data_IF_479309019188
#
_entry.id   IF_479309019188
#
_cell.length_a   1.000
_cell.length_b   1.000
_cell.length_c   1.000
_cell.angle_alpha   90.00
_cell.angle_beta   90.00
_cell.angle_gamma   90.00
#
_symmetry.space_group_name_H-M   'P 1'
#
loop_
_entity.id
_entity.type
_entity.pdbx_description
1 polymer ?
#
# COMPACT_ATOMS: atom_id res chain seq x y z
N UNK A 1 0.93 -23.17 -6.27
CA UNK A 1 0.84 -23.04 -5.34
C UNK A 1 0.74 -21.95 -4.39
N UNK A 2 0.35 -20.45 -4.22
CA UNK A 2 0.20 -19.40 -4.00
C UNK A 2 -1.18 -19.07 -3.86
N UNK A 3 -2.27 -19.59 -4.08
CA UNK A 3 -3.56 -19.54 -4.48
C UNK A 3 -4.49 -18.87 -2.96
N UNK A 4 -3.81 -20.01 -1.89
CA UNK A 4 -4.36 -19.30 -0.81
C UNK A 4 -3.76 -17.92 -0.28
N UNK A 5 -2.57 -17.43 -0.32
CA UNK A 5 -1.96 -16.23 -0.36
C UNK A 5 -2.69 -15.00 -1.09
N UNK A 6 -2.76 -15.56 -2.55
CA UNK A 6 -3.94 -14.65 -3.58
C UNK A 6 -5.17 -14.57 -2.80
N UNK A 7 -5.97 -15.40 -2.22
CA UNK A 7 -7.02 -14.76 -1.74
C UNK A 7 -7.16 -14.66 -0.68
N UNK A 8 -6.35 -15.06 0.30
CA UNK A 8 -6.77 -14.64 1.62
C UNK A 8 -6.27 -13.11 2.07
N UNK A 9 -4.99 -12.58 1.57
CA UNK A 9 -4.90 -11.05 1.71
C UNK A 9 -5.73 -10.10 1.51
N UNK A 10 -6.14 -10.18 0.26
CA UNK A 10 -7.08 -8.88 0.11
C UNK A 10 -8.28 -9.21 0.94
N UNK A 11 -8.90 -10.43 1.32
CA UNK A 11 -10.06 -10.59 2.22
C UNK A 11 -9.17 -10.44 3.36
N UNK A 12 -8.18 -10.19 4.13
CA UNK A 12 -7.54 -9.83 5.14
C UNK A 12 -7.73 -8.74 5.25
N UNK A 13 -7.24 -7.61 3.88
CA UNK A 13 -7.21 -6.42 4.15
C UNK A 13 -8.96 -5.77 4.29
N UNK A 14 -9.54 -6.68 3.47
CA UNK A 14 -11.10 -6.12 3.99
C UNK A 14 -11.60 -6.53 5.03
N UNK A 15 -11.40 -7.66 5.65
CA UNK A 15 -11.57 -8.01 7.52
C UNK A 15 -11.18 -6.84 8.45
N UNK A 16 -9.63 -6.53 7.77
CA UNK A 16 -9.21 -5.24 8.99
C UNK A 16 -9.72 -4.06 9.16
N UNK A 17 -10.12 -3.60 7.46
CA UNK A 17 -10.81 -2.62 7.23
C UNK A 17 -12.52 -2.82 8.21
N UNK A 18 -12.79 -3.86 7.87
CA UNK A 18 -14.27 -3.40 8.63
C UNK A 18 -13.95 -3.55 10.42
N UNK A 19 -12.81 -3.95 10.86
CA UNK A 19 -12.54 -4.09 12.34
C UNK A 19 -11.92 -2.77 12.73
N UNK A 20 -11.25 -2.35 12.23
CA UNK A 20 -11.12 -0.21 12.42
C UNK A 20 -12.16 0.89 12.23
N UNK A 21 -13.25 0.48 11.27
CA UNK A 21 -14.22 1.35 11.69
C UNK A 21 -15.33 1.57 12.97
N UNK A 22 -15.74 1.96 13.41
CA UNK A 22 -17.00 3.01 14.42
C UNK A 22 -18.27 2.21 13.64
N UNK A 23 -19.06 1.73 14.75
CA UNK A 23 -20.42 1.48 14.45
C UNK A 23 -21.30 2.66 13.31
N UNK A 24 -20.87 3.94 13.63
CA UNK A 24 -21.00 4.64 12.57
C UNK A 24 -20.38 4.83 11.32
N UNK A 25 -19.24 4.72 11.76
CA UNK A 25 -18.30 4.42 10.20
C UNK A 25 -18.68 3.59 9.34
N UNK A 26 -19.14 2.74 10.02
CA UNK A 26 -19.62 1.11 9.10
C UNK A 26 -20.95 1.60 8.26
N UNK A 27 -21.26 2.47 8.41
CA UNK A 27 -23.04 2.88 7.18
C UNK A 27 -22.21 3.33 6.43
N UNK A 28 -21.16 4.05 6.47
CA UNK A 28 -21.01 4.82 4.65
C UNK A 28 -19.69 4.26 4.42
N UNK A 29 -18.99 2.98 4.81
CA UNK A 29 -17.33 2.76 4.52
C UNK A 29 -17.88 1.70 3.23
N UNK A 30 -18.87 1.17 3.26
CA UNK A 30 -18.82 -0.05 1.98
C UNK A 30 -19.00 0.65 0.07
N UNK A 31 -19.76 1.44 0.39
CA UNK A 31 -19.24 2.23 -0.87
C UNK A 31 -18.21 2.87 -1.06
N UNK A 32 -17.12 3.49 -0.16
CA UNK A 32 -16.11 3.78 -0.61
C UNK A 32 -14.90 2.38 -0.79
N UNK A 33 -15.21 1.47 0.09
CA UNK A 33 -14.60 0.39 0.11
C UNK A 33 -14.81 0.16 -1.76
N UNK A 34 -16.39 -0.16 -2.42
CA UNK A 34 -16.78 -0.88 -3.67
C UNK A 34 -16.06 0.32 -4.57
N UNK A 35 -16.45 1.77 -4.46
CA UNK A 35 -15.41 2.87 -4.56
C UNK A 35 -13.56 2.17 -5.17
N UNK A 36 -13.32 1.61 -3.99
CA UNK A 36 -11.54 1.44 -3.89
C UNK A 36 -10.94 0.50 -5.13
N UNK A 37 -12.05 -0.68 -4.19
CA UNK A 37 -11.87 -2.12 -5.70
C UNK A 37 -12.36 -1.82 -7.12
N UNK A 38 -13.13 -1.48 -7.42
CA UNK A 38 -13.83 -0.74 -8.66
C UNK A 38 -12.97 0.23 -9.76
N UNK A 39 -12.41 0.85 -8.77
CA UNK A 39 -11.19 2.24 -9.36
C UNK A 39 -9.88 1.52 -9.58
N UNK A 40 -9.75 0.43 -8.62
CA UNK A 40 -8.10 0.37 -8.85
C UNK A 40 -8.14 -0.38 -10.06
N UNK A 41 -8.93 -1.33 -10.82
CA UNK A 41 -8.52 -1.62 -12.13
C UNK A 41 -8.17 -0.85 -12.98
N UNK A 42 -8.22 -0.09 -13.06
CA UNK A 42 -8.12 0.83 -14.64
C UNK A 42 -6.71 1.20 -14.14
N UNK A 43 -6.59 1.18 -12.43
CA UNK A 43 -5.20 1.89 -12.18
C UNK A 43 -4.31 0.70 -12.33
N UNK A 44 -4.71 -0.44 -11.49
CA UNK A 44 -3.62 -1.55 -11.98
C UNK A 44 -3.06 -1.80 -13.63
N UNK A 45 -4.59 -1.62 -14.33
CA UNK A 45 -3.90 -1.79 -16.02
C UNK A 45 -2.97 -0.98 -16.14
N UNK A 46 -3.18 0.53 -15.56
CA UNK A 46 -1.61 1.84 -16.18
C UNK A 46 -0.36 1.35 -15.13
N UNK A 47 -0.84 0.67 -14.41
CA UNK A 47 0.77 0.34 -13.53
C UNK A 47 1.27 -0.41 -13.99
N UNK A 48 0.46 -1.64 -14.80
CA UNK A 48 1.10 -2.78 -15.53
C UNK A 48 1.85 -2.29 -16.91
N UNK A 49 1.03 -0.91 -17.39
CA UNK A 49 1.71 -0.44 -18.68
C UNK A 49 3.25 0.36 -18.61
N UNK A 50 3.28 1.05 -17.20
CA UNK A 50 4.07 1.85 -16.79
C UNK A 50 5.34 0.96 -16.16
N UNK A 51 4.95 0.21 -15.47
CA UNK A 51 5.75 -0.83 -14.86
C UNK A 51 6.64 -1.29 -15.81
N UNK A 52 6.22 -1.91 -17.02
CA UNK A 52 6.87 -2.13 -18.75
C UNK A 52 7.98 -1.80 -19.13
N UNK A 53 8.02 -0.66 -18.66
CA UNK A 53 8.86 0.97 -19.53
C UNK A 53 9.78 0.82 -19.12
N UNK A 54 10.54 0.32 -18.21
CA UNK A 54 12.08 0.37 -17.44
C UNK A 54 12.76 -1.40 -17.15
N UNK A 55 13.73 -1.48 -17.96
CA UNK A 55 13.99 -2.94 -17.85
C UNK A 55 14.62 -3.60 -16.45
N UNK A 56 14.86 -4.25 -16.11
CA UNK A 56 15.43 -4.46 -14.38
C UNK A 56 17.02 -4.29 -14.73
N UNK A 57 17.73 -3.67 -14.39
CA UNK A 57 19.03 -3.38 -14.28
C UNK A 57 19.48 -4.34 -12.92
N UNK A 58 19.76 -5.64 -12.93
CA UNK A 58 19.88 -6.47 -12.29
C UNK A 58 21.03 -6.61 -12.04
N UNK A 59 21.70 -6.42 -9.95
CA UNK A 59 23.39 -6.01 -9.57
C UNK A 59 23.23 -4.33 -9.25
N UNK A 60 22.00 -3.32 -10.27
CA UNK A 60 22.84 -1.86 -9.95
C UNK A 60 21.71 -1.30 -8.95
N UNK A 61 22.50 -0.88 -8.24
CA UNK A 61 21.70 0.49 -6.95
C UNK A 61 20.32 1.24 -7.46
N UNK A 62 20.26 1.34 -8.94
CA UNK A 62 19.30 1.75 -9.80
C UNK A 62 18.35 0.74 -9.45
N UNK A 63 17.82 -0.37 -9.13
CA UNK A 63 17.20 -1.40 -8.86
C UNK A 63 16.17 -1.56 -7.75
N UNK A 64 17.03 -0.61 -6.62
CA UNK A 64 16.26 0.09 -5.42
C UNK A 64 14.85 1.39 -5.60
N UNK A 65 15.71 2.09 -6.42
CA UNK A 65 14.88 3.06 -7.00
C UNK A 65 13.44 2.46 -7.61
N UNK A 66 14.02 1.85 -8.77
CA UNK A 66 12.78 1.16 -9.97
C UNK A 66 12.14 0.43 -9.16
N UNK A 67 12.64 -0.21 -8.10
CA UNK A 67 11.14 -1.11 -7.03
C UNK A 67 10.76 -0.56 -6.23
N UNK A 68 10.96 0.80 -6.11
CA UNK A 68 10.45 1.98 -4.91
C UNK A 68 9.56 2.59 -6.20
N UNK A 69 9.51 3.07 -6.95
CA UNK A 69 8.66 3.40 -8.12
C UNK A 69 7.68 3.12 -8.32
N UNK A 70 8.14 1.40 -9.10
CA UNK A 70 6.97 0.83 -9.14
C UNK A 70 5.78 0.16 -8.10
N UNK A 71 6.55 -0.22 -6.58
CA UNK A 71 5.82 -1.07 -6.10
C UNK A 71 5.14 0.11 -4.86
N UNK A 72 5.90 0.64 -4.64
CA UNK A 72 5.58 2.28 -3.64
C UNK A 72 4.76 3.41 -4.15
N UNK A 73 5.96 4.05 -4.83
CA UNK A 73 5.05 5.71 -5.48
C UNK A 73 4.19 5.71 -6.64
N UNK A 74 4.11 4.65 -7.49
CA UNK A 74 3.35 4.98 -8.77
C UNK A 74 2.19 4.32 -8.17
N UNK A 75 1.94 3.20 -7.24
CA UNK A 75 0.65 2.85 -7.26
C UNK A 75 0.08 4.34 -5.79
N UNK A 76 0.67 4.36 -5.12
CA UNK A 76 0.16 5.58 -4.69
C UNK A 76 -0.06 6.83 -4.95
N UNK A 77 0.81 7.10 -6.65
CA UNK A 77 0.40 8.43 -7.01
C UNK A 77 -0.80 8.12 -8.28
N UNK A 78 -1.45 6.71 -8.28
CA UNK A 78 -2.41 6.33 -8.73
C UNK A 78 -3.87 6.37 -7.91
N UNK A 79 -4.05 6.62 -6.84
CA UNK A 79 -4.45 6.66 -6.17
C UNK A 79 -5.04 7.90 -6.00
N UNK A 80 -4.51 8.96 -6.26
CA UNK A 80 -5.07 10.65 -7.02
C UNK A 80 -6.33 10.10 -7.69
N UNK A 81 -5.78 10.09 -9.58
CA UNK A 81 -7.04 9.89 -10.35
C UNK A 81 -8.09 8.17 -10.07
N UNK A 82 -7.52 7.39 -9.71
CA UNK A 82 -8.19 6.41 -8.70
C UNK A 82 -9.39 7.09 -7.93
N UNK A 83 -9.38 8.34 -7.41
CA UNK A 83 -10.01 9.02 -6.37
C UNK A 83 -11.33 9.62 -6.88
N UNK A 84 -10.30 9.92 -7.78
CA UNK A 84 -11.50 11.82 -8.83
C UNK A 84 -12.45 10.57 -9.63
N UNK A 85 -11.66 9.22 -10.25
CA UNK A 85 -12.76 8.86 -11.10
C UNK A 85 -13.70 7.83 -10.41
N UNK A 86 -13.47 7.63 -8.76
CA UNK A 86 -14.85 7.17 -7.83
C UNK A 86 -15.67 8.05 -7.27
N UNK A 87 -15.25 9.34 -7.12
CA UNK A 87 -15.98 10.48 -6.49
C UNK A 87 -16.56 11.50 -7.63
N UNK A 88 -15.67 11.35 -8.43
CA UNK A 88 -16.25 12.67 -9.22
C UNK A 88 -16.33 14.26 -8.99
N UNK A 89 -17.51 14.68 -8.86
CA UNK A 89 -17.51 16.42 -8.39
C UNK A 89 -17.70 16.30 -6.97
N UNK A 90 -17.51 15.12 -6.40
CA UNK A 90 -17.86 14.88 -5.30
C UNK A 90 -16.95 14.43 -3.95
N UNK A 91 -15.66 14.79 -5.12
CA UNK A 91 -14.04 14.60 -4.29
C UNK A 91 -13.66 14.97 -3.56
N UNK A 92 -14.26 16.72 -4.14
CA UNK A 92 -13.62 17.56 -3.25
C UNK A 92 -14.44 18.34 -1.95
N UNK A 93 -15.55 17.51 -1.97
CA UNK A 93 -16.58 17.31 -0.58
C UNK A 93 -16.45 16.25 0.43
N UNK A 94 -15.77 14.88 0.07
CA UNK A 94 -16.36 13.73 0.77
C UNK A 94 -14.67 13.25 0.92
N UNK A 95 -13.69 14.28 1.46
CA UNK A 95 -12.31 14.18 2.00
C UNK A 95 -12.20 13.61 3.33
N UNK A 96 -12.99 13.49 3.93
CA UNK A 96 -12.86 12.79 5.29
C UNK A 96 -12.23 11.69 5.70
N UNK A 97 -10.85 11.41 6.25
CA UNK A 97 -9.86 10.87 6.27
C UNK A 97 -10.50 9.49 6.13
N UNK A 98 -11.59 9.35 7.02
CA UNK A 98 -12.34 7.65 7.46
C UNK A 98 -12.70 7.17 5.66
N UNK A 99 -12.83 8.54 4.64
CA UNK A 99 -14.02 8.07 3.51
C UNK A 99 -12.36 7.45 2.48
N UNK A 100 -11.57 8.43 2.67
CA UNK A 100 -10.29 8.30 1.90
C UNK A 100 -9.22 6.78 2.44
N UNK A 101 -9.56 6.49 3.97
CA UNK A 101 -8.81 5.17 4.45
C UNK A 101 -9.48 4.08 4.00
N UNK A 102 -10.93 4.17 3.43
CA UNK A 102 -12.13 3.12 3.34
C UNK A 102 -11.88 3.10 2.16
N UNK A 103 -11.35 3.77 1.24
CA UNK A 103 -11.15 3.68 -0.15
C UNK A 103 -9.63 3.42 -0.06
N UNK A 104 -8.60 4.10 0.36
CA UNK A 104 -6.98 3.36 0.03
C UNK A 104 -6.57 1.80 0.10
N UNK A 105 -7.28 1.33 1.35
CA UNK A 105 -6.97 -0.32 1.74
C UNK A 105 -7.66 -0.85 0.75
N UNK A 106 -8.55 -1.57 0.44
CA UNK A 106 -9.31 -1.80 -0.98
C UNK A 106 -8.68 -1.78 -2.04
N UNK A 107 -8.37 -0.49 -2.62
CA UNK A 107 -7.83 -0.01 -3.62
C UNK A 107 -5.89 -0.66 -3.76
N UNK A 108 -5.02 -0.21 -2.87
CA UNK A 108 -3.80 -0.97 -2.93
C UNK A 108 -3.89 -2.23 -2.76
N UNK A 109 -5.18 -3.10 -2.19
CA UNK A 109 -5.08 -4.54 -1.63
C UNK A 109 -5.29 -5.27 -3.22
N UNK A 110 -6.01 -4.16 -4.73
CA UNK A 110 -6.18 -4.88 -5.38
C UNK A 110 -5.11 -4.82 -6.42
N UNK A 111 -3.74 -3.75 -6.08
CA UNK A 111 -2.24 -3.58 -6.38
C UNK A 111 -1.26 -5.00 -6.23
N UNK A 112 -1.87 -5.28 -4.84
CA UNK A 112 -1.01 -6.63 -4.12
C UNK A 112 -1.70 -7.80 -5.39
N UNK A 113 -2.55 -7.54 -5.22
CA UNK A 113 -3.52 -8.89 -6.29
C UNK A 113 -2.77 -8.88 -7.98
N UNK A 114 -3.11 -7.60 -8.25
CA UNK A 114 -2.39 -7.69 -9.50
C UNK A 114 -0.73 -7.56 -10.06
N UNK A 115 -0.36 -7.63 -8.64
CA UNK A 115 1.30 -8.26 -8.33
C UNK A 115 1.47 -9.30 -8.52
N UNK A 116 0.31 -10.22 -7.70
CA UNK A 116 0.85 -11.62 -6.84
C UNK A 116 0.11 -12.48 -8.99
N UNK A 117 -0.63 -11.61 -9.35
CA UNK A 117 -1.13 -12.39 -10.60
C UNK A 117 -0.17 -11.99 -11.87
N UNK A 118 1.21 -11.06 -11.49
CA UNK A 118 2.11 -10.91 -12.71
C UNK A 118 3.00 -11.29 -12.52
N UNK A 119 3.64 -11.94 -11.44
CA UNK A 119 4.75 -12.06 -10.84
C UNK A 119 4.41 -13.64 -10.62
N UNK A 120 3.39 -14.27 -10.60
CA UNK A 120 2.95 -15.88 -10.08
C UNK A 120 3.43 -16.85 -10.85
N UNK A 121 4.20 -16.76 -11.94
CA UNK A 121 5.39 -17.50 -13.09
C UNK A 121 6.62 -17.53 -12.94
N UNK A 122 6.81 -16.53 -11.58
CA UNK A 122 8.43 -16.05 -11.42
C UNK A 122 8.60 -17.58 -10.18
N UNK A 123 9.81 -18.08 -10.98
CA UNK A 123 10.37 -18.96 -10.09
C UNK A 123 11.42 -18.47 -8.32
N UNK A 124 10.90 -17.01 -7.91
CA UNK A 124 11.46 -17.21 -7.36
C UNK A 124 10.27 -16.84 -6.25
N UNK A 125 10.01 -16.70 -5.04
CA UNK A 125 8.84 -16.90 -4.27
C UNK A 125 8.61 -15.43 -3.40
N UNK A 126 10.40 -14.35 -3.55
CA UNK A 126 9.67 -13.34 -2.67
C UNK A 126 8.90 -12.22 -3.17
N UNK A 127 8.78 -12.32 -4.88
CA UNK A 127 7.59 -11.30 -5.19
C UNK A 127 6.14 -11.81 -4.81
N UNK A 128 5.72 -13.11 -4.60
CA UNK A 128 4.81 -13.87 -4.11
C UNK A 128 4.25 -13.73 -2.51
N UNK A 129 5.88 -13.08 -1.85
CA UNK A 129 5.52 -13.49 -0.44
C UNK A 129 5.36 -12.16 0.18
N UNK A 130 6.94 -11.63 0.05
CA UNK A 130 7.84 -10.67 0.64
C UNK A 130 6.89 -9.20 0.26
N UNK A 131 6.88 -9.15 -1.15
CA UNK A 131 6.61 -8.09 -1.60
C UNK A 131 4.66 -7.70 -1.14
N UNK A 132 4.07 -8.55 -0.91
CA UNK A 132 2.94 -8.38 -0.25
C UNK A 132 2.49 -8.12 0.80
N UNK A 133 3.75 -8.39 1.47
CA UNK A 133 3.84 -8.23 3.23
C UNK A 133 4.33 -6.60 3.44
N UNK A 134 5.52 -6.82 2.57
CA UNK A 134 5.77 -5.07 2.81
C UNK A 134 4.80 -3.95 2.51
N UNK A 135 4.10 -4.45 1.34
CA UNK A 135 3.28 -3.32 0.81
C UNK A 135 2.19 -3.24 2.20
N UNK A 136 1.43 -4.14 2.23
CA UNK A 136 0.32 -4.54 3.61
C UNK A 136 0.87 -3.60 5.00
N UNK A 137 1.96 -3.78 5.22
CA UNK A 137 2.51 -3.37 6.40
C UNK A 137 2.92 -1.98 6.01
N UNK A 138 3.31 -1.29 5.04
CA UNK A 138 3.60 0.16 4.36
C UNK A 138 2.05 0.50 4.15
N UNK A 139 0.90 -0.09 3.66
CA UNK A 139 -0.50 0.45 3.78
C UNK A 139 -0.68 1.06 5.06
N UNK A 140 -0.71 -0.06 6.32
CA UNK A 140 -1.49 0.80 7.30
C UNK A 140 -0.57 1.17 8.26
N UNK A 141 0.71 1.67 7.79
CA UNK A 141 1.41 2.99 8.02
C UNK A 141 0.71 4.33 7.35
N UNK A 142 1.01 4.16 6.14
CA UNK A 142 0.51 5.43 5.11
C UNK A 142 -0.98 6.11 5.82
N UNK A 143 -1.83 4.32 6.04
CA UNK A 143 -3.26 5.25 7.00
C UNK A 143 -2.77 5.71 8.05
N UNK A 144 -2.00 5.46 9.15
CA UNK A 144 -1.63 6.51 10.03
C UNK A 144 -0.57 7.71 10.06
N UNK A 145 -0.24 7.81 8.95
CA UNK A 145 0.43 9.10 8.42
C UNK A 145 -0.74 9.68 7.79
N UNK A 146 -1.47 9.46 7.14
CA UNK A 146 -2.53 10.67 6.35
C UNK A 146 -3.45 10.85 7.56
N UNK A 147 -3.81 9.81 8.82
CA UNK A 147 -5.00 10.25 9.38
C UNK A 147 -3.51 11.78 10.38
N UNK A 148 -2.84 11.49 10.77
CA UNK A 148 -1.40 12.45 11.65
C UNK A 148 -1.78 13.74 10.63
N UNK A 149 -1.58 13.20 9.28
CA UNK A 149 -1.12 14.92 7.98
C UNK A 149 -2.85 15.42 8.50
N UNK A 150 -3.67 14.89 8.32
CA UNK A 150 -5.54 15.85 8.64
C UNK A 150 -5.31 16.34 10.21
N UNK A 151 -4.56 15.68 10.82
CA UNK A 151 -4.99 16.54 12.42
C UNK A 151 -4.00 17.39 12.80
N UNK A 152 -3.21 17.63 11.62
CA UNK A 152 -1.64 18.39 11.70
C UNK A 152 -2.40 19.68 10.84
N UNK A 153 -2.72 19.66 9.43
CA UNK A 153 -3.52 20.21 8.39
C UNK A 153 -2.49 20.51 7.53
N UNK A 154 -2.35 21.10 6.56
CA UNK A 154 -1.32 21.69 5.68
C UNK A 154 -1.05 23.04 6.10
N UNK A 155 0.74 22.86 5.27
CA UNK A 155 1.31 22.31 4.99
C UNK A 155 1.98 21.46 6.35
N UNK A 156 1.96 21.87 7.42
CA UNK A 156 2.88 20.96 8.51
C UNK A 156 3.05 19.61 8.79
N UNK A 157 1.31 19.16 8.07
CA UNK A 157 1.21 17.21 7.90
C UNK A 157 1.77 16.57 6.72
N UNK A 158 2.35 17.69 5.66
CA UNK A 158 3.27 16.89 4.61
C UNK A 158 4.12 16.40 5.60
N UNK A 159 4.99 16.45 6.42
CA UNK A 159 5.80 16.68 7.45
C UNK A 159 5.57 14.41 7.47
N UNK A 160 4.46 14.07 7.79
CA UNK A 160 3.85 13.25 8.14
C UNK A 160 4.00 11.80 7.23
N UNK A 161 4.29 12.60 6.06
CA UNK A 161 4.13 11.32 4.56
C UNK A 161 5.71 10.77 5.09
N UNK A 162 6.78 11.69 5.54
CA UNK A 162 7.94 10.96 5.66
C UNK A 162 8.61 9.88 6.12
N UNK A 163 7.49 9.54 7.63
CA UNK A 163 8.10 7.91 7.59
C UNK A 163 7.16 7.05 6.77
N UNK A 164 6.15 7.23 6.23
CA UNK A 164 5.84 6.35 5.22
C UNK A 164 6.53 5.95 4.02
N UNK A 165 7.70 7.66 3.89
CA UNK A 165 8.52 7.59 2.63
C UNK A 165 9.50 6.89 2.70
N UNK A 166 10.43 7.07 4.02
CA UNK A 166 11.58 6.22 4.57
C UNK A 166 11.20 4.59 4.81
N UNK A 167 9.97 4.55 5.20
CA UNK A 167 9.80 3.23 4.90
C UNK A 167 9.34 2.42 3.59
N UNK A 168 9.07 2.60 2.91
CA UNK A 168 8.57 2.37 1.47
C UNK A 168 10.17 2.05 0.50
N UNK A 169 10.89 2.75 1.00
CA UNK A 169 12.59 3.02 0.43
C UNK A 169 13.27 2.04 1.12
N UNK A 170 13.43 1.84 2.30
CA UNK A 170 13.69 0.79 3.22
C UNK A 170 13.20 -0.69 2.91
N UNK A 171 11.70 -0.61 2.25
CA UNK A 171 11.06 -2.16 1.58
C UNK A 171 11.43 -2.12 0.66
N UNK A 172 12.15 -1.05 -0.37
CA UNK A 172 12.48 -1.27 -1.82
C UNK A 172 14.04 -2.21 -1.53
N UNK A 173 14.85 -1.54 -0.66
CA UNK A 173 16.04 -2.11 -0.85
C UNK A 173 15.55 -3.46 0.01
N UNK A 174 15.28 -3.24 1.06
CA UNK A 174 15.13 -5.18 1.53
C UNK A 174 15.06 -6.05 0.75
N UNK A 175 13.41 -5.89 -0.48
CA UNK A 175 13.40 -6.44 -1.84
C UNK A 175 14.58 -6.48 -2.53
N UNK A 176 15.24 -5.56 -2.92
CA UNK A 176 16.37 -5.67 -3.98
C UNK A 176 17.86 -6.33 -3.51
N UNK A 177 18.00 -6.47 -2.23
CA UNK A 177 18.78 -7.34 -1.76
C UNK A 177 18.40 -8.61 -1.61
N UNK A 178 17.25 -9.03 -1.70
CA UNK A 178 16.65 -10.56 -2.61
C UNK A 178 17.52 -10.63 -3.72
N UNK A 179 17.59 -9.75 -4.71
CA UNK A 179 17.48 -10.00 -6.19
C UNK A 179 19.27 -9.90 -6.19
N UNK A 180 19.80 -9.42 -5.05
CA UNK A 180 21.61 -9.02 -5.24
C UNK A 180 22.45 -10.12 -4.81
N UNK A 181 21.45 -11.50 -4.63
CA UNK A 181 21.84 -12.52 -4.15
C UNK A 181 22.53 -12.43 -2.24
N UNK A 182 21.86 -11.69 -1.59
CA UNK A 182 21.86 -11.67 -0.01
C UNK A 182 20.58 -11.88 0.53
N UNK A 183 19.60 -12.74 0.33
CA UNK A 183 18.20 -13.19 0.76
C UNK A 183 18.07 -13.02 1.84
N UNK A 184 19.48 -13.42 3.13
CA UNK A 184 18.81 -12.97 4.46
C UNK A 184 18.75 -12.19 5.05
N UNK A 185 19.81 -11.12 4.54
CA UNK A 185 19.98 -9.60 5.23
C UNK A 185 18.41 -8.99 4.77
N UNK A 186 18.17 -9.33 3.10
CA UNK A 186 16.92 -9.16 2.85
C UNK A 186 15.92 -9.16 3.15
N UNK A 187 15.79 -10.72 3.75
CA UNK A 187 14.57 -10.70 4.57
C UNK A 187 14.54 -9.89 6.20
N UNK A 188 15.53 -10.18 6.66
CA UNK A 188 15.90 -9.25 7.94
C UNK A 188 15.25 -8.21 7.87
N UNK A 189 16.13 -7.10 7.14
CA UNK A 189 15.44 -6.07 6.68
C UNK A 189 14.16 -5.81 6.30
N UNK A 190 13.23 -6.94 5.74
CA UNK A 190 12.07 -6.82 5.74
C UNK A 190 10.99 -7.01 6.49
N UNK A 191 11.80 -8.14 7.25
CA UNK A 191 10.97 -8.34 8.53
C UNK A 191 11.09 -7.10 9.46
N UNK A 192 12.09 -6.70 9.26
CA UNK A 192 12.19 -4.87 10.48
C UNK A 192 11.00 -4.07 9.87
N UNK A 193 11.07 -3.55 8.62
CA UNK A 193 10.23 -2.97 7.85
C UNK A 193 8.77 -3.11 7.96
N UNK A 194 8.60 -4.46 7.48
CA UNK A 194 6.91 -5.03 8.11
C UNK A 194 6.46 -4.72 9.76
N UNK A 195 7.50 -5.55 10.05
CA UNK A 195 6.92 -4.71 11.76
C UNK A 195 6.78 -3.64 12.22
N UNK A 196 7.67 -2.67 12.17
CA UNK A 196 8.07 -1.24 11.89
C UNK A 196 6.74 -0.52 11.37
N UNK A 197 6.99 -0.68 10.53
CA UNK A 197 5.67 0.34 9.85
C UNK A 197 3.95 -0.48 10.48
N UNK A 198 3.60 -1.90 10.63
CA UNK A 198 2.63 -2.28 11.32
C UNK A 198 2.46 -1.58 12.82
N UNK A 199 3.37 -2.09 13.49
CA UNK A 199 3.33 -1.33 14.72
C UNK A 199 3.33 0.23 14.72
N UNK A 200 3.80 0.50 14.16
CA UNK A 200 3.78 2.54 13.69
C UNK A 200 2.47 2.82 13.53
N UNK A 201 1.82 2.38 11.92
CA UNK A 201 0.96 2.42 12.08
C UNK A 201 -0.44 2.10 12.64
N UNK A 202 -0.24 1.18 13.53
CA UNK A 202 -1.68 0.89 14.51
C UNK A 202 -1.61 1.90 15.89
N UNK A 203 -0.27 2.26 16.48
CA UNK A 203 -0.09 2.77 17.61
C UNK A 203 -0.67 4.19 16.94
N UNK A 204 -0.32 4.74 15.86
CA UNK A 204 -0.73 6.04 15.34
C UNK A 204 -2.45 6.26 15.02
N UNK A 205 -2.90 5.05 14.76
CA UNK A 205 -4.45 4.79 14.53
C UNK A 205 -4.90 4.67 15.64
N UNK A 206 -4.28 3.89 16.53
CA UNK A 206 -5.13 3.92 17.88
C UNK A 206 -5.39 4.83 18.83
N UNK A 207 -4.26 6.30 18.99
CA UNK A 207 -4.18 6.95 19.48
C UNK A 207 -5.84 8.32 19.04
N UNK A 208 -6.33 7.55 17.58
CA UNK A 208 -7.47 8.48 17.36
C UNK A 208 -8.72 8.10 18.36
N UNK A 209 -8.78 6.54 18.75
CA UNK A 209 -9.83 6.11 19.78
C UNK A 209 -9.57 6.31 21.21
N UNK A 210 -8.31 6.62 21.68
CA UNK A 210 -8.61 7.05 22.92
C UNK A 210 -8.28 8.48 23.43
N UNK A 211 -8.38 8.96 22.60
CA UNK A 211 -8.71 10.68 22.47
C UNK A 211 -9.81 10.89 22.30
#
# INVERSE_FOLDING_TARGET
MYAFLLVSAPVSLMALSAWFYTREERLHSPVHIFRGLVSALPMVFLWYLAGGIIPPNWGSGSLVFLYWWQFWLLPVLLTVPGWLIANGRAAGTELKATSLLSFLLPYLGVFCLGWMVFYWSMPFAAPVLVLPLLTVSSLILLAGCVELARWYGLPSGLVWALPYLAASLLGAWAYALLFWNRPAVGLLLAGFVAGGSTVGGIIILRRKYIA
#
